data_IF_706202561294
#
_entry.id   IF_706202561294
#
_cell.length_a   1.000
_cell.length_b   1.000
_cell.length_c   1.000
_cell.angle_alpha   90.00
_cell.angle_beta   90.00
_cell.angle_gamma   90.00
#
_symmetry.space_group_name_H-M   'P 1'
#
loop_
_entity.id
_entity.type
_entity.pdbx_description
1 polymer ?
#
# COMPACT_ATOMS: atom_id res chain seq x y z
N UNK A 1 40.44 -41.98 3.20
CA UNK A 1 39.98 -40.66 3.12
C UNK A 1 39.63 -39.85 2.31
N UNK A 2 39.60 -40.00 0.88
CA UNK A 2 38.58 -39.62 -0.19
C UNK A 2 36.91 -39.54 0.31
N UNK A 3 36.82 -40.26 0.24
CA UNK A 3 35.06 -40.71 0.76
C UNK A 3 35.00 -40.15 1.95
N UNK A 4 35.78 -40.00 3.28
CA UNK A 4 35.05 -39.51 4.37
C UNK A 4 34.88 -37.98 4.07
N UNK A 5 35.48 -37.48 2.79
CA UNK A 5 36.31 -36.09 2.19
C UNK A 5 34.73 -35.53 1.62
N UNK A 6 33.94 -36.51 0.64
CA UNK A 6 32.81 -36.69 -0.10
C UNK A 6 31.70 -36.63 0.38
N UNK A 7 31.63 -37.56 1.48
CA UNK A 7 30.28 -37.83 3.04
C UNK A 7 30.16 -36.46 3.45
N UNK A 8 31.52 -35.71 3.90
CA UNK A 8 31.31 -34.84 4.68
C UNK A 8 30.66 -33.00 3.73
N UNK A 9 30.97 -33.17 2.29
CA UNK A 9 31.02 -32.35 1.27
C UNK A 9 29.72 -32.88 1.45
N UNK A 10 28.60 -33.51 0.89
CA UNK A 10 27.11 -34.14 0.70
C UNK A 10 26.15 -33.10 1.83
N UNK A 11 27.18 -33.94 2.97
CA UNK A 11 26.24 -33.13 4.58
C UNK A 11 26.45 -31.73 4.14
N UNK A 12 27.40 -31.11 4.19
CA UNK A 12 27.19 -29.79 3.87
C UNK A 12 26.67 -29.52 2.65
N UNK A 13 26.59 -29.55 1.65
CA UNK A 13 25.50 -29.51 0.79
C UNK A 13 23.87 -29.44 1.02
N UNK A 14 23.78 -30.54 1.93
CA UNK A 14 22.46 -31.08 1.90
C UNK A 14 21.92 -29.51 3.68
N UNK A 15 22.83 -29.24 4.66
CA UNK A 15 22.34 -28.25 5.07
C UNK A 15 22.51 -27.24 4.79
N UNK A 16 23.07 -27.23 3.47
CA UNK A 16 23.10 -25.76 2.99
C UNK A 16 21.56 -25.59 2.30
N UNK A 17 21.35 -26.58 1.31
CA UNK A 17 20.03 -26.55 0.55
C UNK A 17 18.85 -26.40 1.55
N UNK A 18 19.01 -27.19 3.00
CA UNK A 18 17.97 -27.20 3.66
C UNK A 18 18.04 -25.40 4.18
N UNK A 19 19.05 -24.61 4.67
CA UNK A 19 19.37 -23.56 5.04
C UNK A 19 19.11 -22.34 3.84
N UNK A 20 18.96 -22.50 2.35
CA UNK A 20 18.43 -21.68 1.76
C UNK A 20 17.29 -22.39 1.40
N UNK A 21 16.44 -23.15 1.64
CA UNK A 21 15.13 -23.81 1.34
C UNK A 21 13.96 -22.73 2.65
N UNK A 22 14.89 -23.04 3.84
CA UNK A 22 14.34 -22.08 5.14
C UNK A 22 14.44 -20.60 4.93
N UNK A 23 14.92 -19.91 4.50
CA UNK A 23 15.01 -18.40 4.17
C UNK A 23 14.29 -18.13 3.43
N UNK A 24 14.36 -18.69 2.26
CA UNK A 24 13.14 -18.75 1.08
C UNK A 24 11.30 -19.29 1.90
N UNK A 25 11.54 -19.81 2.56
CA UNK A 25 9.89 -19.64 3.41
C UNK A 25 9.90 -18.70 4.25
N UNK A 26 11.25 -18.36 4.96
CA UNK A 26 10.58 -17.20 5.88
C UNK A 26 10.92 -15.64 4.49
N UNK A 27 11.31 -15.59 4.02
CA UNK A 27 11.33 -14.42 2.82
C UNK A 27 9.66 -14.26 1.84
N UNK A 28 9.20 -15.47 2.18
CA UNK A 28 7.56 -15.36 1.39
C UNK A 28 6.66 -15.04 2.57
N UNK A 29 7.44 -15.43 3.66
CA UNK A 29 6.61 -15.20 5.11
C UNK A 29 5.99 -13.77 5.27
N UNK A 30 7.45 -13.46 5.23
CA UNK A 30 7.75 -11.54 5.72
C UNK A 30 6.92 -10.75 4.49
N UNK A 31 7.31 -11.24 3.09
CA UNK A 31 6.55 -10.49 1.61
C UNK A 31 4.88 -10.61 2.03
N UNK A 32 4.25 -11.88 2.58
CA UNK A 32 2.77 -11.90 2.78
C UNK A 32 2.33 -10.86 3.57
N UNK A 33 3.06 -11.19 4.85
CA UNK A 33 3.14 -10.21 5.89
C UNK A 33 2.80 -8.39 5.92
N UNK A 34 3.98 -8.21 4.98
CA UNK A 34 4.43 -6.92 4.51
C UNK A 34 2.93 -6.51 3.51
N UNK A 35 2.84 -7.65 2.70
CA UNK A 35 1.57 -6.74 1.90
C UNK A 35 0.19 -6.84 2.18
N UNK A 36 -0.05 -8.17 3.48
CA UNK A 36 -1.10 -7.90 4.73
C UNK A 36 -1.29 -6.36 4.96
N UNK A 37 0.16 -5.97 5.93
CA UNK A 37 0.45 -4.38 6.52
C UNK A 37 -0.05 -3.76 5.44
N UNK A 38 1.02 -3.41 4.32
CA UNK A 38 0.48 -2.28 3.41
C UNK A 38 -0.94 -2.16 3.09
N UNK A 39 -1.46 -3.32 2.89
CA UNK A 39 -3.33 -3.31 2.49
C UNK A 39 -3.62 -2.56 3.55
N UNK A 40 -3.43 -3.15 5.08
CA UNK A 40 -4.36 -2.51 6.60
C UNK A 40 -3.95 -0.65 6.23
N UNK A 41 -2.55 -1.03 6.27
CA UNK A 41 -1.86 0.49 6.55
C UNK A 41 -2.92 2.09 5.18
N UNK A 42 -3.31 1.46 4.24
CA UNK A 42 -3.87 2.14 3.05
C UNK A 42 -5.70 2.20 3.77
N UNK A 43 -6.03 1.20 4.08
CA UNK A 43 -7.37 1.66 4.87
C UNK A 43 -7.54 2.19 6.18
N UNK A 44 -6.55 2.34 7.03
CA UNK A 44 -6.45 2.77 8.09
C UNK A 44 -6.04 4.53 7.76
N UNK A 45 -5.06 4.96 7.02
CA UNK A 45 -4.85 5.55 6.54
C UNK A 45 -6.12 6.90 6.00
N UNK A 46 -6.94 5.90 5.18
CA UNK A 46 -8.03 6.25 4.55
C UNK A 46 -9.31 6.54 5.00
N UNK A 47 -9.56 5.71 6.00
CA UNK A 47 -10.42 6.09 6.73
C UNK A 47 -10.33 7.13 8.00
N UNK A 48 -9.19 7.78 8.51
CA UNK A 48 -8.50 8.79 9.21
C UNK A 48 -8.90 9.96 8.75
N UNK A 49 -8.29 10.06 7.26
CA UNK A 49 -8.75 11.08 6.64
C UNK A 49 -10.09 11.49 6.35
N UNK A 50 -10.65 10.27 6.26
CA UNK A 50 -12.14 10.62 5.97
C UNK A 50 -12.91 10.86 6.97
N UNK A 51 -12.34 10.88 8.19
CA UNK A 51 -13.00 11.21 9.79
C UNK A 51 -12.35 12.59 9.97
N UNK A 52 -11.47 13.19 9.74
CA UNK A 52 -11.05 14.20 10.00
C UNK A 52 -11.44 15.54 9.02
N UNK A 53 -11.67 14.95 7.89
CA UNK A 53 -12.69 15.61 6.53
C UNK A 53 -14.10 15.78 7.20
N UNK A 54 -14.68 15.06 7.83
CA UNK A 54 -16.10 15.10 8.33
C UNK A 54 -16.02 15.91 9.77
N UNK A 55 -14.91 15.75 10.31
CA UNK A 55 -14.98 16.79 11.58
C UNK A 55 -14.49 17.96 11.53
N UNK A 56 -14.49 18.23 10.38
CA UNK A 56 -14.02 20.17 9.68
C UNK A 56 -12.98 20.48 10.42
N UNK A 57 -12.44 19.61 11.15
CA UNK A 57 -11.33 19.94 11.38
C UNK A 57 -9.78 20.43 10.70
N UNK A 58 -10.10 19.39 9.43
CA UNK A 58 -9.13 19.32 8.58
C UNK A 58 -9.46 19.96 7.33
N UNK A 59 -9.68 20.72 7.37
CA UNK A 59 -10.50 21.85 5.71
C UNK A 59 -9.33 22.00 4.94
N UNK A 60 -8.06 22.37 5.78
CA UNK A 60 -6.91 23.36 4.68
C UNK A 60 -6.25 21.95 4.27
N UNK A 61 -5.90 20.59 5.11
CA UNK A 61 -5.39 19.16 4.50
C UNK A 61 -6.58 18.57 3.32
N UNK A 62 -7.66 18.59 3.36
CA UNK A 62 -8.48 18.01 3.07
C UNK A 62 -8.44 19.16 1.34
N UNK A 63 -8.37 20.50 1.41
CA UNK A 63 -8.07 21.09 0.35
C UNK A 63 -7.22 20.91 -0.45
N UNK A 64 -5.45 20.70 0.01
CA UNK A 64 -4.34 20.67 -0.61
C UNK A 64 -4.21 19.06 -1.29
N UNK A 65 -4.95 18.09 -0.23
CA UNK A 65 -5.27 16.94 -1.05
C UNK A 65 -6.28 16.69 -2.25
N UNK A 66 -7.39 17.33 -2.32
CA UNK A 66 -8.23 17.48 -3.10
C UNK A 66 -7.46 18.00 -4.86
N UNK A 67 -6.42 19.38 -4.35
CA UNK A 67 -5.72 20.01 -4.98
C UNK A 67 -4.36 19.27 -5.73
N UNK A 68 -3.93 18.17 -4.95
CA UNK A 68 -3.01 17.03 -5.48
C UNK A 68 -3.67 15.63 -6.11
N UNK A 69 -5.06 15.31 -5.51
CA UNK A 69 -5.58 14.14 -6.64
C UNK A 69 -5.92 14.78 -7.69
N UNK A 70 -6.32 16.04 -7.93
CA UNK A 70 -7.08 16.80 -9.75
C UNK A 70 -5.60 16.43 -10.51
N UNK A 71 -4.26 16.53 -9.95
CA UNK A 71 -2.84 16.60 -10.91
C UNK A 71 -3.23 15.25 -11.45
N UNK A 72 -3.60 13.91 -10.87
CA UNK A 72 -3.25 12.78 -11.08
C UNK A 72 -4.87 12.24 -11.70
N UNK A 73 -5.61 12.67 -10.99
CA UNK A 73 -6.56 11.95 -11.77
C UNK A 73 -7.34 12.10 -13.36
N UNK A 74 -6.68 11.40 -14.03
CA UNK A 74 -6.60 11.99 -15.12
C UNK A 74 -8.09 11.02 -16.59
N UNK A 75 -8.55 10.21 -15.54
CA UNK A 75 -9.58 9.35 -15.88
C UNK A 75 -11.47 9.76 -15.23
N UNK A 76 -12.21 10.34 -15.86
CA UNK A 76 -13.32 10.46 -15.66
C UNK A 76 -14.39 9.99 -14.70
N UNK A 77 -13.90 8.14 -15.06
CA UNK A 77 -14.28 7.19 -13.95
C UNK A 77 -13.81 7.64 -12.89
N UNK A 78 -12.35 7.80 -12.43
CA UNK A 78 -12.05 8.50 -11.08
C UNK A 78 -12.41 9.27 -10.47
N UNK A 79 -12.71 10.31 -10.86
CA UNK A 79 -13.43 11.51 -10.83
C UNK A 79 -14.68 11.31 -10.04
N UNK A 80 -15.76 10.64 -11.36
CA UNK A 80 -17.15 10.14 -10.53
C UNK A 80 -17.05 9.14 -9.34
N UNK A 81 -16.15 8.49 -9.10
CA UNK A 81 -16.23 7.59 -7.56
C UNK A 81 -15.92 8.68 -6.58
N UNK A 82 -15.46 10.00 -6.44
CA UNK A 82 -15.06 10.96 -5.82
C UNK A 82 -16.36 12.02 -5.30
N UNK A 83 -17.36 11.80 -6.04
CA UNK A 83 -17.98 13.24 -6.35
C UNK A 83 -18.86 13.24 -4.99
N UNK A 84 -19.30 11.85 -4.28
CA UNK A 84 -19.82 12.29 -3.03
C UNK A 84 -19.32 11.73 -2.05
N UNK A 85 -18.05 12.19 -1.67
CA UNK A 85 -17.10 12.06 -1.05
C UNK A 85 -16.18 13.45 -0.39
N UNK A 86 -15.77 13.77 0.78
CA UNK A 86 -15.09 14.80 1.12
C UNK A 86 -14.07 15.19 0.21
N UNK A 87 -13.25 14.35 -0.65
CA UNK A 87 -12.41 14.64 -1.95
C UNK A 87 -12.91 14.66 -3.64
N UNK A 88 -14.34 15.18 -3.40
CA UNK A 88 -14.63 15.73 -5.13
C UNK A 88 -14.00 17.19 -5.34
N UNK A 89 -13.36 16.66 -6.61
CA UNK A 89 -12.60 17.38 -7.25
C UNK A 89 -13.37 18.17 -8.54
N UNK A 90 -15.01 17.59 -8.51
CA UNK A 90 -15.43 18.67 -9.35
C UNK A 90 -15.38 19.80 -8.90
N UNK A 91 -14.87 20.95 -9.79
CA UNK A 91 -15.44 22.58 -9.06
C UNK A 91 -16.51 22.62 -9.29
N UNK A 92 -17.47 22.67 -7.67
CA UNK A 92 -18.53 23.91 -7.27
C UNK A 92 -18.21 24.39 -8.48
N UNK A 93 -18.72 24.57 -9.95
CA UNK A 93 -19.63 25.65 -10.40
C UNK A 93 -20.68 26.52 -9.22
N UNK A 94 -19.43 27.44 -8.81
CA UNK A 94 -20.03 28.79 -8.03
C UNK A 94 -21.82 28.73 -8.56
N UNK A 95 -22.85 28.75 -8.04
CA UNK A 95 -23.92 29.22 -8.20
C UNK A 95 -24.04 30.25 -8.06
N UNK A 96 -23.16 31.11 -8.68
CA UNK A 96 -23.43 32.80 -8.94
C UNK A 96 -22.69 33.18 -10.12
N UNK A 97 -23.89 32.36 -11.35
CA UNK A 97 -24.12 33.17 -12.73
C UNK A 97 -26.47 33.11 -12.24
N UNK A 98 -26.67 34.21 -12.10
CA UNK A 98 -27.94 35.04 -12.34
C UNK A 98 -28.70 34.80 -11.41
#
# INVERSE_FOLDING_TARGET
>A
MADDLAQRLEAARTRERAARARTARLRRSLDRSNRKTQSQIKFTLGAAMVALAESGKGEQLVTNFRRWLDRYLARDIDRRILRDTPFSVETKEEAHAS
#
